data_IF_533195221491
#
_entry.id   IF_533195221491
#
_cell.length_a   1.000
_cell.length_b   1.000
_cell.length_c   1.000
_cell.angle_alpha   90.00
_cell.angle_beta   90.00
_cell.angle_gamma   90.00
#
_symmetry.space_group_name_H-M   'P 1'
#
loop_
_entity.id
_entity.type
_entity.pdbx_description
1 polymer ?
#
# COMPACT_ATOMS: atom_id res chain seq x y z
N UNK A 1 -2.11 12.68 -20.91
CA UNK A 1 -2.55 13.23 -19.95
C UNK A 1 -2.02 13.46 -18.52
N UNK A 2 -1.68 14.62 -18.10
CA UNK A 2 -1.10 14.88 -16.59
C UNK A 2 -2.03 14.79 -15.91
N UNK A 3 -1.73 13.79 -14.26
CA UNK A 3 -2.47 13.20 -13.48
C UNK A 3 -3.16 14.37 -13.13
N UNK A 4 -3.37 15.36 -13.41
CA UNK A 4 -3.53 16.65 -12.46
C UNK A 4 -5.59 16.67 -13.75
N UNK A 5 -4.89 16.15 -15.27
CA UNK A 5 -5.64 16.40 -16.08
C UNK A 5 -7.13 15.04 -15.43
N UNK A 6 -6.56 14.13 -15.26
CA UNK A 6 -7.10 12.90 -15.30
C UNK A 6 -8.32 13.20 -14.18
N UNK A 7 -7.53 14.01 -13.18
CA UNK A 7 -8.01 14.11 -11.82
C UNK A 7 -9.48 15.31 -12.06
N UNK A 8 -8.97 15.89 -12.77
CA UNK A 8 -10.21 17.67 -13.18
C UNK A 8 -11.20 17.05 -13.93
N UNK A 9 -11.21 15.61 -14.89
CA UNK A 9 -12.19 15.07 -15.66
C UNK A 9 -12.91 14.36 -14.84
N UNK A 10 -12.29 13.78 -14.22
CA UNK A 10 -13.10 12.85 -12.68
C UNK A 10 -14.15 13.47 -11.76
N UNK A 11 -13.51 14.88 -11.91
CA UNK A 11 -14.34 15.58 -11.02
C UNK A 11 -15.75 16.27 -11.27
N UNK A 12 -15.64 16.14 -12.42
CA UNK A 12 -16.51 16.59 -13.02
C UNK A 12 -17.77 15.79 -13.36
N UNK A 13 -17.79 14.70 -13.27
CA UNK A 13 -18.54 13.48 -13.05
C UNK A 13 -19.09 13.24 -11.46
N UNK A 14 -20.21 12.64 -11.71
CA UNK A 14 -20.99 11.99 -10.78
C UNK A 14 -19.90 10.24 -10.60
N UNK A 15 -19.03 10.70 -9.60
CA UNK A 15 -18.42 9.34 -8.90
C UNK A 15 -18.75 8.35 -7.88
N UNK A 16 -18.49 6.99 -8.00
CA UNK A 16 -18.49 5.82 -7.46
C UNK A 16 -16.99 5.23 -7.39
N UNK A 17 -16.89 4.15 -6.36
CA UNK A 17 -15.67 3.29 -6.12
C UNK A 17 -14.91 4.40 -4.98
N UNK A 18 -13.80 3.97 -4.19
CA UNK A 18 -13.00 4.52 -3.70
C UNK A 18 -10.90 4.41 -3.73
N UNK A 19 -10.52 4.50 -3.31
CA UNK A 19 -8.60 4.41 -3.02
C UNK A 19 -8.48 4.24 -1.78
N UNK A 20 -7.89 3.22 -1.16
CA UNK A 20 -7.48 3.14 0.17
C UNK A 20 -6.40 3.21 0.27
N UNK A 21 -5.71 3.77 1.07
CA UNK A 21 -4.34 4.16 1.72
C UNK A 21 -3.48 3.19 1.88
N UNK A 22 -3.24 2.07 1.61
CA UNK A 22 -2.25 1.07 1.91
C UNK A 22 -1.00 1.63 2.43
N UNK A 23 0.01 1.31 3.40
CA UNK A 23 1.25 0.92 3.88
C UNK A 23 2.12 0.20 3.32
N UNK A 24 2.92 0.52 2.80
CA UNK A 24 4.33 -0.64 2.74
C UNK A 24 5.53 -0.67 3.32
N UNK A 25 6.26 -1.75 3.50
CA UNK A 25 7.91 -1.46 3.71
C UNK A 25 8.47 -2.48 2.93
N UNK A 26 9.56 -2.39 2.74
CA UNK A 26 10.68 -3.30 2.36
C UNK A 26 11.34 -3.90 3.66
N UNK A 27 11.31 -6.01 3.68
CA UNK A 27 12.12 -5.46 4.77
C UNK A 27 13.97 -5.92 4.32
N UNK A 28 13.83 -5.68 3.55
CA UNK A 28 15.26 -5.56 2.93
C UNK A 28 16.48 -4.63 3.17
N UNK A 29 15.25 -3.62 2.89
CA UNK A 29 16.42 -1.99 2.87
C UNK A 29 15.54 -0.89 3.88
N UNK A 30 14.18 -1.47 4.48
CA UNK A 30 13.43 -0.52 5.43
C UNK A 30 12.72 0.62 4.75
N UNK A 31 12.91 0.83 3.38
CA UNK A 31 12.47 2.07 2.64
C UNK A 31 10.67 1.32 2.85
N UNK A 32 9.69 2.45 3.42
CA UNK A 32 8.57 2.65 3.25
C UNK A 32 7.83 3.51 2.34
N UNK A 33 6.82 3.28 2.00
CA UNK A 33 5.83 4.23 1.18
C UNK A 33 4.50 3.70 1.34
N UNK A 34 4.01 4.74 0.58
CA UNK A 34 2.19 4.71 0.78
C UNK A 34 1.64 4.54 -0.94
N UNK A 35 1.12 3.99 -0.72
CA UNK A 35 0.29 3.14 -2.33
C UNK A 35 -1.16 3.63 -2.39
N UNK A 36 -1.78 4.28 -2.78
CA UNK A 36 -3.52 3.94 -3.36
C UNK A 36 -3.56 2.82 -4.16
N UNK A 37 -4.95 2.04 -3.35
CA UNK A 37 -5.29 1.28 -4.67
C UNK A 37 -7.13 1.09 -4.37
N UNK A 38 -7.24 0.93 -5.37
CA UNK A 38 -8.71 0.67 -5.81
C UNK A 38 -9.13 1.81 -7.38
N UNK A 39 -10.27 1.58 -7.10
CA UNK A 39 -10.97 1.77 -8.16
C UNK A 39 -11.94 3.33 -8.04
N UNK A 40 -11.74 3.93 -9.11
CA UNK A 40 -12.74 5.32 -8.72
C UNK A 40 -13.14 5.35 -10.19
N UNK A 41 -14.86 5.21 -11.00
CA UNK A 41 -15.69 5.58 -11.92
C UNK A 41 -16.26 6.66 -11.49
N UNK A 42 -15.60 7.46 -12.84
CA UNK A 42 -16.77 9.12 -13.24
C UNK A 42 -17.20 8.98 -14.50
N UNK A 43 -18.67 8.28 -13.73
CA UNK A 43 -20.12 8.66 -14.66
C UNK A 43 -20.56 9.57 -15.04
N UNK A 44 -21.11 10.25 -16.79
CA UNK A 44 -21.71 11.19 -16.87
C UNK A 44 -22.66 10.67 -18.02
N UNK A 45 -24.24 11.33 -18.24
CA UNK A 45 -25.26 10.45 -19.22
C UNK A 45 -24.46 11.23 -20.70
N UNK A 46 -24.95 9.73 -21.53
CA UNK A 46 -24.57 10.46 -22.99
C UNK A 46 -22.99 9.75 -23.34
N UNK A 47 -22.17 9.49 -22.02
CA UNK A 47 -20.69 9.28 -22.13
C UNK A 47 -20.56 8.19 -21.72
N UNK A 48 -19.35 7.81 -22.10
CA UNK A 48 -18.80 6.49 -21.41
C UNK A 48 -17.94 6.86 -20.47
N UNK A 49 -17.65 5.69 -19.26
CA UNK A 49 -17.38 5.57 -18.13
C UNK A 49 -15.93 6.35 -17.93
N UNK A 50 -15.62 6.91 -17.14
CA UNK A 50 -14.24 7.33 -16.89
C UNK A 50 -13.56 6.18 -15.98
N UNK A 51 -12.36 5.09 -15.66
CA UNK A 51 -11.96 4.78 -14.75
C UNK A 51 -10.29 4.81 -14.65
N UNK A 52 -10.70 5.41 -13.29
CA UNK A 52 -9.24 5.33 -12.56
C UNK A 52 -9.05 4.50 -11.69
N UNK A 53 -8.26 3.62 -12.03
CA UNK A 53 -7.80 2.17 -11.62
C UNK A 53 -6.26 2.61 -10.55
N UNK A 54 -6.01 2.68 -9.52
CA UNK A 54 -4.95 2.98 -8.97
C UNK A 54 -4.41 1.66 -8.08
N UNK A 55 -3.21 1.34 -7.96
CA UNK A 55 -2.92 -0.18 -7.41
C UNK A 55 -3.27 -1.49 -7.86
N UNK A 56 -2.75 -1.78 -8.42
CA UNK A 56 -2.99 -3.31 -9.16
C UNK A 56 -3.11 -4.42 -8.46
N UNK A 57 -2.96 -4.56 -7.08
CA UNK A 57 -2.86 -5.65 -6.21
C UNK A 57 -3.65 -6.03 -5.61
N UNK A 58 -3.62 -7.53 -5.41
CA UNK A 58 -4.42 -8.78 -4.52
C UNK A 58 -5.78 -8.54 -4.89
N UNK A 59 -5.72 -8.96 -6.46
CA UNK A 59 -7.36 -10.04 -6.50
C UNK A 59 -5.90 -11.34 -6.67
N UNK A 60 -6.39 -12.72 -6.18
CA UNK A 60 -6.02 -13.84 -6.16
C UNK A 60 -6.40 -14.75 -7.77
N UNK A 61 -5.85 -14.02 -8.60
CA UNK A 61 -5.98 -14.51 -9.82
C UNK A 61 -4.65 -16.25 -10.03
N UNK A 62 -5.45 -16.86 -9.77
CA UNK A 62 -4.19 -17.99 -9.47
C UNK A 62 -3.63 -18.16 -10.98
N UNK A 63 -4.31 -18.02 -12.07
CA UNK A 63 -3.85 -17.91 -13.74
C UNK A 63 -2.94 -16.52 -13.92
N UNK A 64 -3.01 -15.41 -13.10
CA UNK A 64 -2.75 -14.27 -13.77
C UNK A 64 -1.57 -14.01 -13.88
N UNK A 65 -0.96 -14.47 -12.53
CA UNK A 65 0.62 -13.67 -12.10
C UNK A 65 0.71 -12.82 -11.99
N UNK A 66 -0.21 -11.84 -10.72
CA UNK A 66 0.32 -10.19 -10.75
C UNK A 66 1.42 -10.09 -10.42
N UNK A 67 1.98 -8.71 -10.99
CA UNK A 67 3.57 -8.74 -10.68
C UNK A 67 3.35 -8.31 -9.03
N UNK A 68 4.39 -8.98 -8.27
CA UNK A 68 4.91 -8.91 -6.77
C UNK A 68 5.22 -7.55 -6.53
N UNK A 69 4.62 -6.69 -5.34
CA UNK A 69 5.25 -5.66 -4.93
C UNK A 69 7.02 -5.87 -4.80
N UNK A 70 7.47 -5.04 -5.67
CA UNK A 70 8.85 -4.73 -5.49
C UNK A 70 8.94 -3.41 -4.92
N UNK A 71 10.35 -3.65 -4.10
CA UNK A 71 10.45 -2.41 -3.32
C UNK A 71 11.31 -1.43 -4.44
N UNK A 72 10.78 -0.34 -4.81
CA UNK A 72 11.04 0.58 -5.82
C UNK A 72 13.26 0.97 -5.80
N UNK A 73 13.69 0.38 -4.83
CA UNK A 73 15.23 0.49 -4.24
C UNK A 73 16.19 -0.24 -4.04
N UNK A 74 15.79 -1.76 -3.71
CA UNK A 74 16.50 -2.63 -4.19
C UNK A 74 15.84 -3.86 -4.79
N UNK A 75 14.39 -3.57 -5.52
CA UNK A 75 14.26 -4.93 -5.94
C UNK A 75 13.73 -5.89 -5.58
N UNK A 76 13.62 -6.12 -3.70
CA UNK A 76 13.27 -6.85 -3.00
C UNK A 76 11.75 -7.26 -3.57
N UNK A 77 11.29 -8.71 -3.49
CA UNK A 77 10.09 -9.02 -3.52
C UNK A 77 9.65 -9.10 -1.75
N UNK A 78 10.01 -8.73 -1.07
CA UNK A 78 9.94 -8.59 0.78
C UNK A 78 9.41 -8.05 1.16
N UNK A 79 8.42 -7.45 0.75
CA UNK A 79 7.54 -6.65 0.83
C UNK A 79 6.12 -6.19 2.02
N UNK A 80 5.94 -5.53 2.64
CA UNK A 80 4.90 -6.16 3.27
C UNK A 80 3.35 -4.83 3.18
N UNK A 81 2.40 -5.20 3.63
CA UNK A 81 1.60 -4.08 3.85
C UNK A 81 1.32 -3.90 5.39
N UNK A 82 1.70 -2.60 5.71
CA UNK A 82 1.32 -2.61 7.60
C UNK A 82 0.44 -1.78 8.01
N UNK A 83 -0.65 -2.37 8.61
CA UNK A 83 -1.87 -2.50 9.51
C UNK A 83 -1.15 -1.45 11.08
N UNK A 84 -1.23 0.01 10.69
CA UNK A 84 -0.89 1.11 11.87
C UNK A 84 -1.97 0.88 12.77
N UNK A 85 -2.24 0.60 14.37
CA UNK A 85 -3.13 0.23 15.14
C UNK A 85 -3.91 1.74 14.96
N UNK A 86 -5.14 1.91 14.72
CA UNK A 86 -5.98 3.39 14.41
C UNK A 86 -5.77 4.06 15.83
N UNK A 87 -4.45 3.79 16.33
CA UNK A 87 -4.25 4.66 18.03
C UNK A 87 -3.10 4.73 18.06
N UNK A 88 -2.07 5.68 17.38
CA UNK A 88 -0.97 6.26 17.73
C UNK A 88 -0.85 8.07 17.48
N UNK A 89 -0.68 8.33 18.03
CA UNK A 89 -0.75 9.76 18.04
C UNK A 89 0.47 10.33 16.84
N UNK A 90 -0.30 10.85 15.72
CA UNK A 90 0.40 11.36 14.37
C UNK A 90 1.96 11.74 14.64
N UNK A 91 2.64 12.67 15.64
CA UNK A 91 3.92 13.22 15.82
C UNK A 91 4.88 11.93 16.75
N UNK A 92 4.15 10.95 16.87
CA UNK A 92 5.76 10.08 17.48
C UNK A 92 6.66 9.44 16.44
N UNK A 93 7.66 9.81 16.74
CA UNK A 93 9.05 9.49 15.89
C UNK A 93 8.96 7.88 16.35
N UNK A 94 9.42 6.70 15.60
CA UNK A 94 9.43 5.25 16.05
C UNK A 94 11.19 5.23 16.72
N UNK A 95 11.14 4.88 17.60
CA UNK A 95 12.24 4.73 18.74
C UNK A 95 12.15 3.69 18.72
N UNK A 96 13.44 3.20 18.22
CA UNK A 96 14.28 1.79 18.61
C UNK A 96 14.32 1.40 20.22
N UNK A 97 13.93 2.50 20.99
CA UNK A 97 14.16 2.25 22.38
C UNK A 97 12.73 1.18 23.06
N UNK A 98 11.93 1.39 22.47
CA UNK A 98 10.37 0.86 22.54
C UNK A 98 10.53 -0.57 22.24
N UNK A 99 11.67 -1.07 21.41
CA UNK A 99 11.40 -2.71 20.62
C UNK A 99 12.31 -3.39 21.73
N UNK A 100 11.46 -4.08 22.13
CA UNK A 100 11.76 -4.98 23.12
C UNK A 100 12.65 -6.23 22.19
N UNK A 101 13.47 -7.11 22.44
CA UNK A 101 13.81 -7.78 21.55
C UNK A 101 12.95 -9.33 22.11
N UNK A 102 12.85 -10.30 21.61
CA UNK A 102 11.87 -10.98 21.62
C UNK A 102 12.49 -12.72 21.30
N UNK A 103 13.61 -12.79 21.84
CA UNK A 103 14.16 -13.92 21.73
C UNK A 103 14.06 -14.79 22.99
N UNK A 104 13.27 -16.10 22.11
CA UNK A 104 13.09 -16.88 22.92
C UNK A 104 14.49 -18.02 23.14
N UNK A 105 15.07 -17.51 24.41
CA UNK A 105 16.50 -18.06 24.97
C UNK A 105 15.86 -19.41 26.02
N UNK A 106 15.71 -20.27 25.29
CA UNK A 106 15.83 -21.28 25.87
C UNK A 106 17.27 -21.93 25.94
N UNK A 107 17.98 -21.04 26.70
CA UNK A 107 19.39 -21.32 27.39
C UNK A 107 19.46 -22.89 28.03
N UNK A 108 19.72 -23.83 27.77
CA UNK A 108 20.18 -24.79 28.13
C UNK A 108 22.02 -24.86 28.57
N UNK A 109 21.79 -24.18 29.34
CA UNK A 109 23.90 -23.88 30.06
C UNK A 109 23.89 -25.69 30.46
N UNK A 110 24.82 -26.37 29.82
CA UNK A 110 25.69 -26.68 30.55
C UNK A 110 27.08 -27.53 29.79
N UNK A 111 27.95 -26.93 30.16
CA UNK A 111 29.40 -27.61 29.52
C UNK A 111 29.35 -29.00 28.63
#
# INVERSE_FOLDING_TARGET
MEITEVIKEIENRKMTGELTKKRVICIHCGKTWIEFVGLIVGHKEGCEDLCLRIGTESENCFSCRWRALKCEECDSNDVYEVTFPKKIPEETPLSFKTIKQVTNRSVHTDL
#
